data_IF_499339392610
#
_entry.id   IF_499339392610
#
_cell.length_a   1.000
_cell.length_b   1.000
_cell.length_c   1.000
_cell.angle_alpha   90.00
_cell.angle_beta   90.00
_cell.angle_gamma   90.00
#
_symmetry.space_group_name_H-M   'P 1'
#
loop_
_entity.id
_entity.type
_entity.pdbx_description
1 polymer ?
#
# COMPACT_ATOMS: atom_id res chain seq x y z
N UNK A 1 -5.34 2.59 6.48
CA UNK A 1 -6.72 2.54 7.06
C UNK A 1 -7.42 2.35 6.58
N UNK A 2 -8.23 3.69 6.78
CA UNK A 2 -9.75 3.76 5.91
C UNK A 2 -10.16 3.26 4.61
N UNK A 3 -8.78 3.14 3.99
CA UNK A 3 -9.37 3.03 2.46
C UNK A 3 -9.24 1.16 2.58
N UNK A 4 -8.79 0.51 3.36
CA UNK A 4 -8.96 -0.82 3.44
C UNK A 4 -9.92 -1.49 4.03
N UNK A 5 -10.59 -0.65 5.44
CA UNK A 5 -11.93 -0.84 6.14
C UNK A 5 -12.89 -0.49 5.16
N UNK A 6 -12.89 0.19 4.20
CA UNK A 6 -13.91 0.58 3.09
C UNK A 6 -13.62 -0.33 2.13
N UNK A 7 -13.02 -1.14 1.66
CA UNK A 7 -12.75 -2.27 0.81
C UNK A 7 -13.42 -3.66 1.39
N UNK A 8 -13.35 -3.80 2.23
CA UNK A 8 -13.66 -4.76 3.45
C UNK A 8 -15.12 -4.52 3.46
N UNK A 9 -15.98 -3.99 3.90
CA UNK A 9 -17.06 -3.47 3.22
C UNK A 9 -17.87 -3.85 2.14
N UNK A 10 -17.30 -3.55 0.78
CA UNK A 10 -17.63 -4.00 -0.23
C UNK A 10 -17.35 -5.66 -0.65
N UNK A 11 -16.37 -5.97 0.12
CA UNK A 11 -16.36 -7.64 -0.01
C UNK A 11 -16.65 -8.68 1.04
N UNK A 12 -17.34 -8.18 2.12
CA UNK A 12 -18.27 -8.71 2.91
C UNK A 12 -19.53 -8.82 2.30
N UNK A 13 -19.84 -10.11 2.32
CA UNK A 13 -21.58 -10.02 2.30
C UNK A 13 -21.94 -9.53 3.60
N UNK A 14 -23.44 -8.75 3.37
CA UNK A 14 -23.77 -7.72 4.63
C UNK A 14 -24.40 -8.66 5.21
N UNK A 15 -24.25 -9.63 5.73
CA UNK A 15 -24.70 -10.92 7.17
C UNK A 15 -24.51 -10.04 8.54
N UNK A 16 -25.84 -8.96 9.00
CA UNK A 16 -25.75 -8.88 10.38
C UNK A 16 -25.68 -7.33 10.59
N UNK A 17 -25.64 -6.49 9.71
CA UNK A 17 -25.68 -4.91 10.26
C UNK A 17 -26.87 -4.43 9.44
N UNK A 18 -27.53 -3.44 10.34
CA UNK A 18 -28.24 -2.18 9.63
C UNK A 18 -27.58 -1.97 8.73
N UNK A 19 -28.66 -1.64 7.50
CA UNK A 19 -28.28 -1.33 6.22
C UNK A 19 -28.15 0.47 6.14
N UNK A 20 -28.83 1.44 7.56
CA UNK A 20 -28.71 2.78 7.56
C UNK A 20 -27.73 3.15 8.52
N UNK A 21 -26.75 1.87 8.94
CA UNK A 21 -25.51 2.38 10.29
C UNK A 21 -24.41 2.09 8.99
N UNK A 22 -24.58 1.35 7.90
CA UNK A 22 -23.31 1.02 7.61
C UNK A 22 -23.32 2.10 6.21
N UNK A 23 -24.56 2.82 5.33
CA UNK A 23 -24.31 3.83 4.57
C UNK A 23 -23.53 5.07 5.10
N UNK A 24 -24.16 5.19 6.58
CA UNK A 24 -23.24 6.32 7.24
C UNK A 24 -21.91 6.28 7.37
N UNK A 25 -21.54 4.99 8.02
CA UNK A 25 -20.11 4.77 7.71
C UNK A 25 -19.44 4.37 6.73
N UNK A 26 -19.64 4.17 5.65
CA UNK A 26 -19.55 4.13 4.34
C UNK A 26 -19.50 5.43 3.63
N UNK A 27 -19.93 6.54 3.97
CA UNK A 27 -19.97 8.23 3.57
C UNK A 27 -19.08 8.70 4.45
N UNK A 28 -18.64 8.25 5.62
CA UNK A 28 -17.50 8.83 6.17
C UNK A 28 -16.64 8.59 5.75
N UNK A 29 -16.54 6.96 5.57
CA UNK A 29 -15.28 6.64 4.85
C UNK A 29 -15.14 7.17 3.40
N UNK A 30 -15.85 7.39 2.66
CA UNK A 30 -15.15 7.70 1.17
C UNK A 30 -14.93 9.59 1.40
N UNK A 31 -15.80 10.02 2.61
CA UNK A 31 -15.06 11.38 2.08
C UNK A 31 -14.00 11.38 2.82
N UNK A 32 -12.91 10.21 3.92
CA UNK A 32 -12.06 10.69 4.50
C UNK A 32 -10.81 9.81 3.45
N UNK A 33 -11.40 9.55 2.81
CA UNK A 33 -10.43 8.89 1.55
C UNK A 33 -10.20 9.96 0.84
N UNK A 34 -11.28 10.04 0.49
CA UNK A 34 -11.43 11.38 -0.82
C UNK A 34 -10.44 12.37 -0.91
N UNK A 35 -10.24 12.80 0.72
CA UNK A 35 -9.65 14.30 1.19
C UNK A 35 -8.16 13.69 0.93
N UNK A 36 -7.45 12.64 0.41
CA UNK A 36 -5.92 12.48 -0.09
C UNK A 36 -5.88 12.92 -1.38
N UNK A 37 -7.04 12.76 -2.43
CA UNK A 37 -6.96 13.11 -3.66
C UNK A 37 -7.04 14.90 -4.36
N UNK A 38 -6.75 15.14 -5.04
CA UNK A 38 -6.58 16.69 -5.62
C UNK A 38 -7.54 16.97 -5.66
N UNK A 39 -8.54 16.71 -6.32
CA UNK A 39 -9.81 17.30 -5.83
C UNK A 39 -10.36 15.99 -5.14
N UNK A 40 -10.82 16.35 -3.80
CA UNK A 40 -11.62 15.33 -3.20
C UNK A 40 -13.16 15.51 -3.71
N UNK A 41 -14.03 16.43 -4.42
CA UNK A 41 -15.33 16.25 -4.32
C UNK A 41 -15.14 15.46 -5.70
N UNK A 42 -14.40 15.23 -6.47
CA UNK A 42 -14.68 14.68 -7.67
C UNK A 42 -13.88 12.75 -7.68
N UNK A 43 -12.79 13.22 -6.36
CA UNK A 43 -12.75 11.69 -5.92
C UNK A 43 -13.89 10.94 -4.79
N UNK A 44 -14.51 11.52 -4.33
CA UNK A 44 -15.84 11.38 -3.88
C UNK A 44 -17.37 10.76 -4.70
N UNK A 45 -17.62 11.16 -5.69
CA UNK A 45 -18.09 10.42 -6.58
C UNK A 45 -17.59 9.53 -7.39
N UNK A 46 -16.29 9.41 -7.22
CA UNK A 46 -15.95 8.16 -8.08
C UNK A 46 -15.81 6.87 -7.79
N UNK A 47 -15.46 7.43 -5.94
CA UNK A 47 -15.60 6.31 -4.93
C UNK A 47 -17.50 6.06 -4.64
N UNK A 48 -18.24 6.83 -4.54
CA UNK A 48 -19.28 6.07 -4.89
C UNK A 48 -20.09 5.65 -6.01
N UNK A 49 -19.23 5.80 -7.29
CA UNK A 49 -19.12 5.39 -8.78
C UNK A 49 -18.98 3.61 -8.40
N UNK A 50 -17.61 3.37 -8.26
CA UNK A 50 -17.05 2.46 -7.67
C UNK A 50 -17.83 1.32 -6.91
N UNK A 51 -18.39 1.66 -4.98
CA UNK A 51 -19.55 1.22 -4.60
C UNK A 51 -20.07 0.34 -5.48
N UNK A 52 -20.99 1.21 -6.68
CA UNK A 52 -22.32 1.13 -6.66
C UNK A 52 -22.13 -0.52 -7.67
N UNK A 53 -20.68 0.15 -8.36
CA UNK A 53 -20.48 -1.11 -9.38
C UNK A 53 -20.79 -2.51 -8.61
N UNK A 54 -20.74 -2.94 -6.84
CA UNK A 54 -20.83 -4.18 -6.90
C UNK A 54 -19.67 -5.13 -7.35
N UNK A 55 -18.71 -4.96 -7.87
CA UNK A 55 -17.64 -5.97 -8.06
C UNK A 55 -16.68 -6.06 -7.12
N UNK A 56 -17.26 -7.70 -6.59
CA UNK A 56 -16.35 -7.95 -5.25
C UNK A 56 -14.85 -8.09 -5.39
N UNK A 57 -14.89 -8.64 -6.72
CA UNK A 57 -13.44 -9.25 -7.07
C UNK A 57 -12.72 -7.53 -7.77
N UNK A 58 -13.00 -6.77 -7.82
CA UNK A 58 -12.27 -5.70 -8.35
C UNK A 58 -11.89 -4.79 -6.66
N UNK A 59 -12.97 -5.40 -5.88
CA UNK A 59 -12.50 -4.84 -4.41
C UNK A 59 -11.45 -5.48 -3.62
N UNK A 60 -11.82 -6.74 -3.72
CA UNK A 60 -10.89 -7.94 -3.41
C UNK A 60 -9.12 -7.32 -3.97
N UNK A 61 -9.02 -7.36 -5.16
CA UNK A 61 -7.73 -6.74 -5.64
C UNK A 61 -7.28 -5.66 -5.47
N UNK A 62 -7.84 -4.31 -5.20
CA UNK A 62 -7.67 -2.88 -4.42
C UNK A 62 -7.31 -3.12 -2.83
N UNK A 63 -7.80 -3.93 -2.48
CA UNK A 63 -7.43 -4.93 -0.95
C UNK A 63 -5.90 -5.28 -0.92
N UNK A 64 -6.00 -5.95 -1.87
CA UNK A 64 -4.46 -6.80 -1.90
C UNK A 64 -2.87 -5.91 -2.22
N UNK A 65 -3.73 -4.76 -3.04
CA UNK A 65 -2.66 -3.67 -3.39
C UNK A 65 -2.49 -2.77 -1.95
N UNK A 66 -3.71 -2.43 -1.59
CA UNK A 66 -3.45 -1.21 -0.67
C UNK A 66 -2.86 -2.06 0.53
N UNK A 67 -2.99 -3.21 0.91
CA UNK A 67 -1.94 -3.97 1.74
C UNK A 67 -0.62 -3.59 1.62
N UNK A 68 -0.15 -3.89 0.16
CA UNK A 68 0.77 -4.08 -0.37
C UNK A 68 1.90 -5.06 0.28
N UNK A 69 0.62 -6.43 0.35
CA UNK A 69 1.44 -7.62 0.79
C UNK A 69 1.93 -8.24 -0.17
N UNK A 70 2.42 -7.74 -1.69
CA UNK A 70 2.75 -8.95 -3.05
C UNK A 70 3.71 -7.85 -3.50
N UNK A 71 4.51 -8.47 -4.37
CA UNK A 71 5.67 -7.79 -4.89
C UNK A 71 5.52 -7.24 -5.60
N UNK A 72 6.32 -6.33 -6.83
CA UNK A 72 6.46 -5.82 -8.22
C UNK A 72 5.10 -6.25 -9.08
N UNK A 73 5.51 -7.50 -9.43
CA UNK A 73 4.93 -8.06 -10.00
C UNK A 73 3.93 -9.16 -10.28
N UNK A 74 3.61 -9.54 -8.76
CA UNK A 74 1.97 -9.69 -8.67
C UNK A 74 1.26 -8.54 -8.54
N UNK A 75 1.78 -7.09 -8.06
CA UNK A 75 0.90 -5.90 -7.84
C UNK A 75 0.74 -5.60 -9.55
N UNK A 76 1.31 -5.66 -10.54
CA UNK A 76 1.32 -5.48 -11.84
C UNK A 76 0.52 -6.10 -12.52
N UNK A 77 0.56 -7.73 -11.87
CA UNK A 77 -0.92 -8.17 -12.44
C UNK A 77 -1.99 -7.91 -11.66
N UNK A 78 -2.08 -7.49 -10.60
CA UNK A 78 -3.42 -7.08 -10.11
C UNK A 78 -4.01 -5.87 -10.71
N UNK A 79 -3.01 -4.81 -11.00
CA UNK A 79 -3.13 -3.31 -11.46
C UNK A 79 -4.10 -4.24 -13.05
N UNK A 80 -3.18 -4.76 -13.79
CA UNK A 80 -4.04 -4.86 -15.30
C UNK A 80 -5.51 -5.93 -15.34
N UNK A 81 -5.27 -6.60 -13.86
CA UNK A 81 -6.77 -7.44 -14.23
C UNK A 81 -7.79 -6.41 -13.44
N UNK A 82 -7.51 -5.51 -12.69
CA UNK A 82 -8.62 -4.47 -11.97
C UNK A 82 -9.07 -3.53 -13.56
N UNK A 83 -8.00 -3.55 -13.96
CA UNK A 83 -8.50 -2.32 -15.37
C UNK A 83 -9.25 -3.11 -16.57
N UNK A 84 -8.53 -4.23 -16.76
CA UNK A 84 -9.60 -5.61 -17.94
C UNK A 84 -10.62 -5.36 -17.01
N UNK A 85 -11.44 -6.04 -15.80
CA UNK A 85 -12.75 -6.15 -15.20
C UNK A 85 -13.37 -4.72 -15.21
N UNK A 86 -13.37 -3.69 -15.16
CA UNK A 86 -13.59 -2.42 -15.33
C UNK A 86 -13.91 -1.77 -16.57
N UNK A 87 -13.05 -1.90 -17.82
CA UNK A 87 -13.17 -1.84 -19.01
C UNK A 87 -12.92 -0.43 -19.03
N UNK A 88 -12.43 -0.15 -20.38
CA UNK A 88 -11.98 1.17 -21.06
C UNK A 88 -13.06 2.28 -21.22
N UNK A 89 -14.07 1.76 -21.19
CA UNK A 89 -15.47 3.00 -21.69
C UNK A 89 -15.96 3.45 -19.90
N UNK A 90 -15.69 2.57 -18.93
CA UNK A 90 -16.08 2.93 -17.56
C UNK A 90 -15.80 4.26 -17.23
N UNK A 91 -17.15 5.15 -16.88
CA UNK A 91 -16.83 6.38 -16.11
C UNK A 91 -15.99 6.94 -15.39
N UNK A 92 -15.06 5.99 -14.41
CA UNK A 92 -14.59 5.60 -13.62
C UNK A 92 -12.82 5.47 -13.83
N UNK A 93 -12.51 5.29 -15.42
CA UNK A 93 -11.62 4.70 -15.58
C UNK A 93 -10.45 5.36 -15.38
N UNK A 94 -10.53 6.49 -15.54
CA UNK A 94 -9.53 7.87 -14.97
C UNK A 94 -9.35 7.92 -13.81
N UNK A 95 -10.10 7.75 -12.74
CA UNK A 95 -10.22 7.89 -11.58
C UNK A 95 -9.06 6.61 -11.08
N UNK A 96 -9.74 5.06 -11.66
CA UNK A 96 -9.02 4.36 -11.21
C UNK A 96 -7.84 3.97 -11.60
N UNK A 97 -7.18 4.46 -12.40
CA UNK A 97 -5.61 4.57 -13.00
C UNK A 97 -5.07 5.45 -11.67
N UNK A 98 -5.75 6.43 -11.62
CA UNK A 98 -5.05 7.38 -10.22
C UNK A 98 -5.01 6.45 -8.86
N UNK A 99 -5.82 5.86 -9.07
CA UNK A 99 -6.35 5.04 -7.45
C UNK A 99 -5.15 3.67 -7.52
N UNK A 100 -4.96 3.24 -8.84
CA UNK A 100 -4.02 2.17 -8.78
C UNK A 100 -2.59 2.61 -8.87
N UNK A 101 -2.41 3.78 -9.49
CA UNK A 101 -1.61 4.67 -9.07
C UNK A 101 -0.85 4.55 -7.45
N UNK A 102 -1.83 5.68 -7.25
CA UNK A 102 -1.84 5.54 -5.88
C UNK A 102 -1.28 4.18 -4.76
N UNK A 103 -2.25 3.44 -5.13
CA UNK A 103 -1.69 1.59 -4.62
C UNK A 103 -0.23 1.26 -4.75
N UNK A 104 -0.01 1.45 -6.50
CA UNK A 104 1.45 0.58 -6.01
C UNK A 104 2.51 1.46 -6.00
N UNK A 105 2.40 2.91 -5.89
CA UNK A 105 3.73 4.16 -6.19
C UNK A 105 3.91 4.61 -4.74
N UNK A 106 4.64 3.22 -3.61
CA UNK A 106 5.73 3.13 -2.89
C UNK A 106 6.94 3.92 -3.42
N UNK A 107 7.13 5.06 -4.15
CA UNK A 107 8.80 5.44 -4.01
C UNK A 107 9.89 4.86 -2.80
N UNK A 108 9.06 4.41 -2.06
CA UNK A 108 9.60 3.43 -0.73
C UNK A 108 9.09 2.87 -0.38
N UNK A 109 8.62 1.48 -1.63
CA UNK A 109 7.69 -0.02 -0.54
C UNK A 109 8.79 -1.06 -0.45
N UNK A 110 8.10 -1.95 -0.72
CA UNK A 110 8.64 -3.42 -0.43
C UNK A 110 10.30 -3.08 -1.16
N UNK A 111 10.11 -3.24 -2.30
CA UNK A 111 11.61 -3.08 -3.09
C UNK A 111 12.48 -2.04 -2.91
N UNK A 112 11.87 -0.90 -2.33
CA UNK A 112 13.12 0.24 -1.30
C UNK A 112 13.61 -0.50 -0.27
N UNK A 113 13.25 -0.88 0.77
CA UNK A 113 12.81 -1.47 1.47
C UNK A 113 14.33 -2.81 1.69
N UNK A 114 13.72 -3.35 0.60
CA UNK A 114 14.89 -5.17 0.55
C UNK A 114 16.08 -4.42 -0.29
N UNK A 115 16.36 -3.72 -0.90
CA UNK A 115 17.68 -3.12 -1.60
C UNK A 115 18.42 -2.47 -0.53
N UNK A 116 17.57 -1.68 0.55
CA UNK A 116 18.41 -0.59 1.53
C UNK A 116 19.01 -2.22 2.57
N UNK A 117 17.98 -2.73 2.87
CA UNK A 117 18.52 -4.12 3.89
C UNK A 117 19.71 -4.88 3.24
N UNK A 118 19.14 -5.20 1.73
CA UNK A 118 20.33 -6.11 1.61
C UNK A 118 21.39 -5.20 1.19
N UNK A 119 21.73 -4.35 0.83
CA UNK A 119 22.86 -3.04 0.84
C UNK A 119 23.61 -3.60 2.41
N UNK A 120 22.76 -2.97 3.30
CA UNK A 120 23.85 -3.29 4.87
C UNK A 120 24.28 -4.86 5.04
N UNK A 121 23.12 -5.64 4.37
CA UNK A 121 23.99 -7.02 5.03
C UNK A 121 25.64 -7.13 3.66
N UNK A 122 25.51 -6.01 3.26
CA UNK A 122 27.12 -6.27 2.25
C UNK A 122 28.13 -5.71 3.26
N UNK A 123 29.35 -6.64 2.95
CA UNK A 123 30.39 -5.56 3.43
C UNK A 123 31.15 -4.51 2.98
N UNK A 124 30.40 -4.32 1.82
CA UNK A 124 31.15 -3.25 0.42
C UNK A 124 30.67 -1.77 1.22
N UNK A 125 31.83 -1.20 1.60
CA UNK A 125 31.73 0.36 2.70
C UNK A 125 30.65 0.98 1.78
N UNK A 126 30.63 1.47 0.34
CA UNK A 126 29.69 2.09 -0.59
C UNK A 126 28.78 2.23 -0.59
N UNK A 127 28.30 0.28 -0.31
CA UNK A 127 26.86 0.20 -0.81
C UNK A 127 26.59 0.77 0.72
N UNK A 128 27.04 0.01 1.71
CA UNK A 128 26.53 0.19 3.04
C UNK A 128 26.35 1.59 3.33
N UNK A 129 27.29 2.88 2.68
CA UNK A 129 27.20 4.48 3.01
C UNK A 129 26.76 4.77 2.19
N UNK A 130 25.66 4.06 0.47
CA UNK A 130 23.99 4.66 0.05
C UNK A 130 22.88 4.03 0.57
N UNK A 131 23.43 2.72 1.26
CA UNK A 131 22.03 2.40 2.42
C UNK A 131 22.12 2.97 3.64
N UNK A 132 22.93 4.06 4.02
CA UNK A 132 22.75 4.41 5.39
C UNK A 132 22.15 6.05 4.80
N UNK A 133 21.80 6.48 3.82
CA UNK A 133 20.99 7.36 3.32
C UNK A 133 19.47 7.20 2.70
N UNK A 134 19.45 5.87 3.13
CA UNK A 134 18.13 5.24 2.61
C UNK A 134 17.08 5.14 4.46
N UNK A 135 17.99 4.88 5.69
CA UNK A 135 17.60 4.78 6.52
C UNK A 135 16.39 5.47 7.29
N UNK A 136 16.64 6.69 7.20
CA UNK A 136 15.29 7.76 7.78
C UNK A 136 13.97 7.81 6.78
N UNK A 137 14.11 7.38 5.53
CA UNK A 137 13.22 6.74 4.86
C UNK A 137 12.39 5.20 5.26
N UNK A 138 13.48 4.60 5.83
CA UNK A 138 13.11 3.55 6.00
C UNK A 138 12.58 3.03 7.63
N UNK A 139 12.81 4.37 8.35
CA UNK A 139 12.10 4.21 9.71
C UNK A 139 10.86 4.78 9.43
N UNK A 140 10.56 5.85 8.52
CA UNK A 140 9.09 6.40 7.93
C UNK A 140 8.37 5.46 7.57
N UNK A 141 8.89 4.75 7.09
CA UNK A 141 8.25 3.69 6.27
C UNK A 141 7.52 2.50 7.23
N UNK A 142 8.45 2.30 7.94
CA UNK A 142 8.31 1.20 9.13
C UNK A 142 7.23 2.06 10.45
N UNK A 143 7.26 3.13 10.55
CA UNK A 143 5.96 4.07 11.54
C UNK A 143 4.73 3.76 10.89
N UNK A 144 4.53 4.32 9.43
CA UNK A 144 3.47 4.47 8.42
C UNK A 144 2.86 3.17 8.15
N UNK A 145 3.97 1.96 7.81
CA UNK A 145 3.34 0.78 7.12
C UNK A 145 4.25 -0.13 7.57
N UNK A 146 3.86 -0.50 8.74
CA UNK A 146 4.72 -1.30 9.41
C UNK A 146 4.62 -3.27 8.74
N UNK A 147 3.66 -2.89 8.20
CA UNK A 147 3.36 -4.68 6.89
C UNK A 147 4.22 -4.73 5.91
N UNK A 148 4.82 -3.92 5.47
CA UNK A 148 5.66 -3.98 4.48
C UNK A 148 6.51 -4.71 4.89
N UNK A 149 7.00 -4.86 6.09
CA UNK A 149 8.30 -5.50 6.56
C UNK A 149 7.93 -6.87 7.40
N UNK A 150 6.82 -7.19 6.99
CA UNK A 150 6.50 -8.61 7.58
C UNK A 150 7.33 -9.88 6.87
N UNK A 151 8.11 -9.65 5.76
CA UNK A 151 8.77 -10.47 5.09
C UNK A 151 10.38 -10.11 5.27
N UNK A 152 10.67 -9.39 6.04
CA UNK A 152 12.26 -8.84 6.29
C UNK A 152 12.70 -9.53 7.44
N UNK A 153 11.85 -10.15 8.64
CA UNK A 153 12.22 -10.31 9.71
C UNK A 153 13.71 -10.77 9.84
N UNK A 154 14.03 -11.82 9.08
CA UNK A 154 15.51 -13.21 8.86
C UNK A 154 16.08 -11.94 8.57
N UNK A 155 16.14 -10.59 7.55
CA UNK A 155 17.10 -9.63 7.05
C UNK A 155 17.54 -8.87 8.64
N UNK A 156 16.60 -8.50 8.86
CA UNK A 156 16.49 -7.26 10.10
C UNK A 156 17.26 -8.10 11.56
N UNK A 157 16.56 -9.47 11.78
CA UNK A 157 17.33 -10.19 12.46
C UNK A 157 18.90 -10.36 12.54
N UNK A 158 19.21 -10.46 11.20
CA UNK A 158 20.94 -10.83 10.68
C UNK A 158 21.81 -9.59 10.90
N UNK A 159 20.85 -8.49 10.59
CA UNK A 159 21.90 -7.03 11.15
C UNK A 159 21.80 -7.07 12.25
N UNK A 160 21.22 -7.07 13.30
CA UNK A 160 21.13 -7.07 14.50
C UNK A 160 22.29 -7.89 14.94
N UNK A 161 22.37 -9.01 14.63
CA UNK A 161 23.69 -10.00 14.67
C UNK A 161 24.62 -9.58 14.89
N UNK A 162 24.57 -9.12 13.17
CA UNK A 162 26.13 -7.96 12.92
C UNK A 162 26.49 -7.43 13.66
N UNK A 163 27.46 -8.10 15.07
CA UNK A 163 27.90 -7.23 16.48
C UNK A 163 28.75 -6.43 15.64
N UNK A 164 28.90 -4.92 15.92
CA UNK A 164 29.43 -3.69 15.92
C UNK A 164 31.24 -4.66 15.69
N UNK A 165 31.43 -4.84 14.87
CA UNK A 165 33.24 -5.22 14.19
C UNK A 165 33.82 -4.10 14.79
N UNK A 166 34.55 -4.12 15.15
CA UNK A 166 35.79 -3.17 16.48
C UNK A 166 35.86 -1.75 15.17
N UNK A 167 34.79 -1.05 15.58
CA UNK A 167 35.45 0.25 14.62
C UNK A 167 35.26 1.70 15.49
N UNK A 168 36.11 2.26 16.42
CA UNK A 168 36.48 2.82 17.52
C UNK A 168 35.99 4.26 17.10
N UNK A 169 35.29 4.69 16.39
CA UNK A 169 34.38 5.89 16.45
C UNK A 169 33.45 5.92 16.28
N UNK A 170 32.18 5.35 17.31
CA UNK A 170 31.36 5.99 17.74
C UNK A 170 30.63 6.19 18.97
N UNK A 171 31.35 7.26 19.80
CA UNK A 171 30.89 8.24 20.97
C UNK A 171 30.48 9.22 20.44
#
# INVERSE_FOLDING_TARGET
ENFIKFSQLQTKSSMDIDEEENDKTEESLISKISSNFADPSSASEAFSKLRDLKTGKIWENLEIMAKQSKNSDELKKLHDDVLKKLGPRNPISSFMKILLAKLMDSHFGSSFIQNVLNCLQHDDSDMVLRAKKGLPILAVQAKNFPTMFSNEEASLESLLMKSPTDDPEIL
#
